data_IF_393947867426
#
_entry.id   IF_393947867426
#
_cell.length_a   1.000
_cell.length_b   1.000
_cell.length_c   1.000
_cell.angle_alpha   90.00
_cell.angle_beta   90.00
_cell.angle_gamma   90.00
#
_symmetry.space_group_name_H-M   'P 1'
#
loop_
_entity.id
_entity.type
_entity.pdbx_description
1 polymer ?
#
# COMPACT_ATOMS: atom_id res chain seq x y z
N UNK A 1 10.59 16.55 7.73
CA UNK A 1 9.52 16.12 8.65
C UNK A 1 8.87 14.74 8.48
N UNK A 2 8.41 13.97 9.25
CA UNK A 2 7.85 12.78 9.54
C UNK A 2 5.72 13.07 9.61
N UNK A 3 5.37 12.56 8.25
CA UNK A 3 4.37 13.23 8.15
C UNK A 3 3.19 12.99 9.22
N UNK A 4 2.79 13.84 9.73
CA UNK A 4 1.84 13.37 10.76
C UNK A 4 0.15 12.18 10.47
N UNK A 5 0.04 12.23 9.31
CA UNK A 5 -0.80 11.72 8.88
C UNK A 5 -0.57 10.48 7.85
N UNK A 6 -1.24 9.27 8.41
CA UNK A 6 -0.86 7.92 7.75
C UNK A 6 -1.46 8.10 6.13
N UNK A 7 -2.51 8.90 5.61
CA UNK A 7 -2.51 9.07 4.04
C UNK A 7 -1.80 10.06 2.86
N UNK A 8 -1.17 11.24 4.12
CA UNK A 8 -0.03 11.75 3.34
C UNK A 8 1.41 10.94 3.28
N UNK A 9 1.89 10.35 4.11
CA UNK A 9 2.69 9.06 4.72
C UNK A 9 2.60 8.50 3.28
N UNK A 10 1.58 7.82 2.83
CA UNK A 10 1.23 6.72 2.19
C UNK A 10 1.35 7.57 0.94
N UNK A 11 1.07 8.35 0.56
CA UNK A 11 0.87 8.96 -1.27
C UNK A 11 2.58 9.71 -1.47
N UNK A 12 3.09 10.13 -0.51
CA UNK A 12 4.42 10.36 -0.08
C UNK A 12 5.40 8.97 -0.89
N UNK A 13 4.93 8.01 0.02
CA UNK A 13 5.76 6.96 0.25
C UNK A 13 5.58 6.28 -1.47
N UNK A 14 4.35 6.52 -1.96
CA UNK A 14 3.56 6.40 -3.60
C UNK A 14 4.94 7.19 -4.68
N UNK A 15 4.93 8.19 -4.16
CA UNK A 15 5.71 9.00 -5.33
C UNK A 15 6.94 8.75 -5.05
N UNK A 16 7.64 8.82 -4.11
CA UNK A 16 9.32 8.50 -3.87
C UNK A 16 9.60 6.62 -4.38
N UNK A 17 8.37 6.01 -5.14
CA UNK A 17 8.30 4.99 -5.49
C UNK A 17 8.21 5.07 -7.26
N UNK A 18 7.76 6.59 -7.17
CA UNK A 18 7.04 6.14 -8.83
C UNK A 18 5.86 5.73 -9.44
N UNK A 19 4.69 5.55 -8.13
CA UNK A 19 3.67 4.66 -8.23
C UNK A 19 2.58 5.74 -8.52
N UNK A 20 1.49 5.65 -9.58
CA UNK A 20 0.66 6.90 -9.74
C UNK A 20 0.15 6.98 -8.52
N UNK A 21 -0.16 8.20 -8.26
CA UNK A 21 -0.88 8.59 -6.63
C UNK A 21 -2.64 8.65 -7.16
N UNK A 22 -3.82 8.49 -8.29
CA UNK A 22 -4.43 8.77 -8.54
C UNK A 22 -5.34 7.38 -7.73
N UNK A 23 -6.48 7.71 -7.27
CA UNK A 23 -7.66 6.91 -7.09
C UNK A 23 -8.08 6.01 -8.18
N UNK A 24 -8.19 4.70 -8.53
CA UNK A 24 -8.62 4.10 -9.10
C UNK A 24 -10.28 4.60 -10.12
N UNK A 25 -10.58 4.66 -10.80
CA UNK A 25 -11.65 4.75 -11.40
C UNK A 25 -13.27 3.91 -11.44
N UNK A 26 -12.57 2.57 -11.84
CA UNK A 26 -13.07 1.61 -11.88
C UNK A 26 -12.32 0.01 -10.99
N UNK A 27 -13.40 -1.03 -11.73
CA UNK A 27 -13.13 -2.21 -10.85
C UNK A 27 -11.27 -2.83 -11.09
N UNK A 28 -10.57 -3.26 -10.23
CA UNK A 28 -9.46 -3.89 -10.34
C UNK A 28 -9.57 -5.49 -10.80
N UNK A 29 -8.81 -5.86 -11.35
CA UNK A 29 -8.11 -7.30 -11.70
C UNK A 29 -6.86 -7.42 -10.93
N UNK A 30 -6.50 -9.13 -10.49
CA UNK A 30 -5.57 -9.41 -10.18
C UNK A 30 -5.13 -10.59 -10.46
N UNK A 31 -4.70 -11.95 -10.70
CA UNK A 31 -4.62 -13.15 -10.90
C UNK A 31 -5.85 -13.81 -10.60
N UNK A 32 -6.82 -13.44 -11.56
CA UNK A 32 -8.23 -13.90 -11.54
C UNK A 32 -8.85 -13.12 -10.55
N UNK A 33 -8.60 -12.50 -9.79
CA UNK A 33 -9.38 -11.63 -8.83
C UNK A 33 -10.12 -10.89 -9.11
N UNK A 34 -11.26 -10.44 -8.98
CA UNK A 34 -12.13 -8.83 -9.03
C UNK A 34 -11.85 -8.17 -7.42
N UNK A 35 -11.88 -6.99 -7.60
CA UNK A 35 -11.88 -5.91 -6.55
C UNK A 35 -13.30 -5.48 -6.79
N UNK A 36 -13.94 -4.96 -6.37
CA UNK A 36 -15.01 -4.37 -6.98
C UNK A 36 -15.01 -2.76 -6.58
N UNK A 37 -15.51 -2.18 -7.14
CA UNK A 37 -15.88 -1.09 -7.00
C UNK A 37 -16.94 0.04 -6.85
N UNK A 38 -17.09 0.86 -5.99
CA UNK A 38 -18.60 1.79 -6.06
C UNK A 38 -17.83 3.22 -5.49
N UNK A 39 -18.97 4.39 -6.08
CA UNK A 39 -18.70 5.85 -6.04
C UNK A 39 -17.55 6.21 -4.35
N UNK A 40 -16.72 6.63 -4.56
CA UNK A 40 -16.32 7.31 -3.12
C UNK A 40 -15.63 6.09 -2.87
N UNK A 41 -15.84 4.80 -3.25
CA UNK A 41 -14.87 3.90 -2.50
C UNK A 41 -13.51 4.45 -1.67
N UNK A 42 -12.66 4.65 -2.51
CA UNK A 42 -11.35 5.14 -2.11
C UNK A 42 -11.13 6.40 -1.24
N UNK A 43 -12.05 6.91 -1.40
CA UNK A 43 -12.46 8.11 -0.28
C UNK A 43 -12.66 7.68 0.87
N UNK A 44 -13.64 6.73 1.28
CA UNK A 44 -14.11 5.64 2.47
C UNK A 44 -12.82 5.03 2.79
N UNK A 45 -12.07 4.84 1.86
CA UNK A 45 -10.92 4.02 2.58
C UNK A 45 -9.53 4.84 3.30
N UNK A 46 -9.54 5.87 2.92
CA UNK A 46 -8.38 6.86 2.86
C UNK A 46 -9.12 7.61 4.48
N UNK A 47 -10.55 7.95 4.46
CA UNK A 47 -10.80 8.68 5.98
C UNK A 47 -11.20 7.25 7.00
N UNK A 48 -11.36 6.34 6.51
CA UNK A 48 -11.18 4.79 7.60
C UNK A 48 -9.68 4.92 7.80
N UNK A 49 -8.45 4.80 7.04
CA UNK A 49 -7.17 4.64 7.45
C UNK A 49 -6.95 5.67 8.35
N UNK A 50 -7.47 7.30 8.31
CA UNK A 50 -7.14 8.00 9.14
C UNK A 50 -7.54 8.50 10.46
N UNK A 51 -9.06 7.35 10.79
CA UNK A 51 -9.98 7.25 11.76
C UNK A 51 -8.82 6.00 12.50
N UNK A 52 -8.60 4.97 12.02
CA UNK A 52 -8.61 3.78 12.39
C UNK A 52 -6.65 4.43 13.07
N UNK A 53 -6.06 5.17 12.30
CA UNK A 53 -4.74 5.77 12.69
C UNK A 53 -4.87 6.12 14.35
N UNK A 54 -6.12 6.97 14.81
CA UNK A 54 -6.10 7.63 15.79
C UNK A 54 -6.85 6.77 16.97
N UNK A 55 -7.55 5.38 16.70
CA UNK A 55 -7.71 4.52 17.96
C UNK A 55 -7.03 4.08 18.77
N UNK A 56 -6.96 4.23 20.21
CA UNK A 56 -6.23 3.56 21.02
C UNK A 56 -5.61 2.03 21.01
N UNK A 57 -5.55 1.51 20.20
CA UNK A 57 -4.92 0.34 19.65
C UNK A 57 -3.37 0.63 20.21
N UNK A 58 -3.04 -0.73 19.89
CA UNK A 58 -1.49 -1.18 19.92
C UNK A 58 -1.34 -1.02 18.36
N UNK A 59 -0.44 -0.07 17.99
CA UNK A 59 0.38 0.15 16.69
C UNK A 59 0.57 -0.76 16.07
N UNK A 60 1.03 -2.24 15.90
CA UNK A 60 0.50 -3.20 15.30
C UNK A 60 -0.71 -3.68 14.73
N UNK A 61 -1.53 -3.23 15.45
CA UNK A 61 -2.77 -3.93 15.04
C UNK A 61 -3.65 -2.72 13.91
N UNK A 62 -3.00 -1.21 14.52
CA UNK A 62 -3.70 -0.01 13.49
C UNK A 62 -2.69 -0.77 12.33
N UNK A 63 -1.39 -0.76 12.23
CA UNK A 63 -0.26 -1.06 10.81
C UNK A 63 -1.18 -2.52 9.83
N UNK A 64 -1.67 -3.43 10.36
CA UNK A 64 -2.26 -4.71 10.26
C UNK A 64 -3.51 -4.45 9.34
N UNK A 65 -3.99 -3.34 10.20
CA UNK A 65 -5.42 -2.88 9.96
C UNK A 65 -5.29 -2.30 8.47
N UNK A 66 -4.53 -1.33 8.48
CA UNK A 66 -4.29 -0.51 7.38
C UNK A 66 -3.55 -1.12 6.31
N UNK A 67 -2.74 -1.88 6.54
CA UNK A 67 -2.38 -3.21 5.53
C UNK A 67 -3.28 -3.99 4.65
N UNK A 68 -4.52 -4.54 5.79
CA UNK A 68 -5.26 -4.90 5.21
C UNK A 68 -6.15 -4.25 4.36
N UNK A 69 -6.53 -3.35 4.74
CA UNK A 69 -7.78 -2.00 3.82
C UNK A 69 -7.00 -1.80 2.31
N UNK A 70 -5.83 -1.61 2.21
CA UNK A 70 -5.29 -1.02 0.82
C UNK A 70 -4.81 -2.17 0.54
N UNK A 71 -4.86 -3.57 1.19
CA UNK A 71 -4.40 -5.04 0.34
C UNK A 71 -6.09 -5.41 -0.93
N UNK A 72 -6.89 -5.50 0.62
CA UNK A 72 -7.92 -5.66 -0.25
C UNK A 72 -8.97 -4.67 -0.75
N UNK A 73 -9.28 -3.68 -0.67
CA UNK A 73 -9.79 -2.87 -1.49
C UNK A 73 -8.90 -1.96 -3.06
N UNK A 74 -7.70 -2.72 -3.19
CA UNK A 74 -7.06 -1.68 -3.72
C UNK A 74 -7.46 -0.36 -4.65
N UNK A 75 -6.70 0.74 -3.68
CA UNK A 75 -7.73 1.58 -3.94
C UNK A 75 -7.11 2.38 -4.79
N UNK A 76 -5.99 1.99 -5.72
CA UNK A 76 -4.85 2.42 -6.34
C UNK A 76 -5.08 1.59 -7.86
N UNK A 77 -4.97 2.31 -8.88
CA UNK A 77 -4.68 1.54 -10.17
C UNK A 77 -3.56 0.38 -10.17
N UNK A 78 -2.48 0.73 -9.69
CA UNK A 78 -0.99 -0.32 -9.30
C UNK A 78 -0.40 0.25 -7.92
N UNK A 79 0.26 -0.87 -7.28
CA UNK A 79 1.18 -0.74 -6.19
C UNK A 79 0.69 -1.19 -5.22
N UNK A 80 -0.69 -1.36 -4.87
CA UNK A 80 -1.49 -1.48 -4.16
C UNK A 80 -0.82 -2.39 -2.92
N UNK A 81 -0.15 -3.43 -3.24
CA UNK A 81 0.53 -4.31 -2.05
C UNK A 81 2.12 -3.68 -1.85
N UNK A 82 2.71 -2.88 -2.62
CA UNK A 82 3.79 -2.23 -2.33
C UNK A 82 3.37 -0.72 -1.39
N UNK A 83 2.06 -0.28 -1.40
CA UNK A 83 1.80 0.73 -0.27
C UNK A 83 1.03 0.46 0.86
N UNK A 84 0.58 -0.97 0.86
CA UNK A 84 0.36 -1.32 1.95
C UNK A 84 1.47 -1.95 2.63
N UNK A 85 2.63 -2.46 2.53
CA UNK A 85 3.98 -2.57 3.54
C UNK A 85 4.41 -1.14 3.82
N UNK A 86 4.60 -0.45 2.64
CA UNK A 86 4.83 0.74 3.15
C UNK A 86 4.12 1.60 4.63
N UNK A 87 2.78 1.58 3.87
CA UNK A 87 1.97 2.48 5.01
C UNK A 87 2.36 1.79 6.55
N UNK A 88 2.17 0.10 6.83
CA UNK A 88 1.93 -0.65 7.97
C UNK A 88 3.70 -0.57 8.39
N UNK A 89 4.78 -0.61 7.85
CA UNK A 89 6.21 0.07 8.32
C UNK A 89 5.73 1.31 8.33
N UNK A 90 5.69 2.50 8.24
CA UNK A 90 5.52 3.62 8.45
C UNK A 90 4.71 3.69 9.79
N UNK A 91 3.69 3.17 9.99
CA UNK A 91 2.48 3.29 11.04
C UNK A 91 3.35 2.32 12.61
N UNK A 92 4.29 1.71 12.17
CA UNK A 92 5.29 0.68 12.88
C UNK A 92 6.46 2.11 13.47
N UNK A 93 6.53 2.59 13.49
CA UNK A 93 8.12 3.11 13.22
C UNK A 93 8.63 3.15 12.82
N UNK A 94 8.48 2.75 11.37
CA UNK A 94 9.57 2.33 10.25
C UNK A 94 10.89 2.89 10.38
N UNK A 95 12.19 2.58 10.42
CA UNK A 95 13.73 3.07 9.64
C UNK A 95 14.00 2.29 8.53
N UNK A 96 13.48 0.86 8.05
CA UNK A 96 13.86 -0.02 7.13
C UNK A 96 13.65 1.07 5.31
N UNK A 97 14.79 0.97 5.10
CA UNK A 97 15.04 1.09 3.27
C UNK A 97 14.32 0.21 2.59
N UNK A 98 13.02 0.15 2.65
CA UNK A 98 12.41 -0.38 1.18
C UNK A 98 12.63 -0.22 -0.07
N UNK A 99 13.61 0.53 -0.75
CA UNK A 99 13.43 1.13 -2.04
C UNK A 99 14.06 0.10 -3.07
N UNK A 100 15.08 -0.62 -2.65
CA UNK A 100 15.73 -1.97 -3.11
C UNK A 100 14.17 -3.02 -3.44
N UNK A 101 13.35 -3.27 -2.68
CA UNK A 101 12.72 -4.23 -2.67
C UNK A 101 11.55 -3.77 -3.97
N UNK A 102 10.93 -2.23 -3.16
CA UNK A 102 9.58 -2.34 -3.55
C UNK A 102 10.00 -1.83 -5.32
N UNK A 103 11.25 -1.07 -6.06
CA UNK A 103 11.19 -0.72 -7.33
C UNK A 103 11.42 -1.51 -8.05
N UNK A 104 11.62 -3.08 -7.63
CA UNK A 104 11.40 -4.56 -8.26
C UNK A 104 10.32 -4.20 -9.08
N UNK A 105 10.21 -4.36 -10.61
CA UNK A 105 8.90 -4.31 -11.21
C UNK A 105 8.18 -5.61 -10.88
N UNK A 106 7.02 -5.52 -10.64
CA UNK A 106 6.18 -6.91 -10.95
C UNK A 106 5.53 -7.31 -11.21
N UNK A 107 5.32 -7.41 -12.69
CA UNK A 107 4.22 -7.65 -13.72
C UNK A 107 3.75 -8.54 -13.47
N UNK A 108 2.12 -8.69 -12.99
CA UNK A 108 1.38 -10.24 -13.32
C UNK A 108 1.99 -11.07 -13.90
N UNK A 109 2.34 -12.66 -13.55
CA UNK A 109 2.60 -13.25 -14.31
C UNK A 109 4.43 -13.46 -14.38
N UNK A 110 4.82 -12.50 -14.17
CA UNK A 110 6.34 -12.52 -14.80
C UNK A 110 7.25 -13.18 -13.89
N UNK A 111 7.17 -14.66 -14.14
CA UNK A 111 8.21 -15.93 -13.84
C UNK A 111 9.92 -15.20 -13.29
N UNK A 112 10.21 -14.39 -13.81
CA UNK A 112 11.34 -13.73 -13.47
C UNK A 112 11.49 -12.94 -11.51
N UNK A 113 10.20 -12.40 -11.33
CA UNK A 113 9.42 -11.89 -10.05
C UNK A 113 10.28 -12.20 -8.63
N UNK A 114 10.25 -13.68 -8.34
CA UNK A 114 10.54 -14.84 -7.27
C UNK A 114 12.08 -14.38 -7.18
N UNK A 115 12.96 -14.91 -8.78
CA UNK A 115 14.37 -15.06 -8.72
C UNK A 115 14.84 -13.14 -8.66
N UNK A 116 14.30 -12.45 -9.23
CA UNK A 116 14.68 -11.17 -8.51
C UNK A 116 14.32 -10.76 -7.21
N UNK A 117 13.12 -11.21 -6.18
CA UNK A 117 12.87 -11.06 -5.29
C UNK A 117 13.89 -11.62 -4.08
N UNK A 118 14.38 -12.85 -4.34
CA UNK A 118 15.47 -13.52 -3.59
C UNK A 118 16.78 -12.67 -4.12
N UNK A 119 17.19 -12.58 -5.02
CA UNK A 119 18.18 -11.50 -5.16
C UNK A 119 18.56 -10.12 -4.22
N UNK A 120 17.20 -9.61 -3.43
CA UNK A 120 17.21 -8.66 -3.01
C UNK A 120 17.07 -8.85 -1.67
N UNK A 121 16.36 -10.13 -0.91
CA UNK A 121 16.25 -10.51 0.11
C UNK A 121 17.14 -11.25 0.95
N UNK A 122 18.62 -11.69 0.26
CA UNK A 122 19.86 -12.72 0.67
C UNK A 122 19.38 -14.10 0.78
#
# INVERSE_FOLDING_TARGET
>A
MVASDPVEALLEGRRALGLPVAARRGEAFCRGRRYGHRPGLVDRVLTKIRRDAEEPLHASIRAVRAYLDVAHTHPFEDGNARSAVLLADWMLGGTRDWTAVLRIPKPPGDPRVPRLMLAVLG
#
